data_IF_280976857995
#
_entry.id   IF_280976857995
#
_cell.length_a   1.000
_cell.length_b   1.000
_cell.length_c   1.000
_cell.angle_alpha   90.00
_cell.angle_beta   90.00
_cell.angle_gamma   90.00
#
_symmetry.space_group_name_H-M   'P 1'
#
loop_
_entity.id
_entity.type
_entity.pdbx_description
1 polymer ?
#
# COMPACT_ATOMS: atom_id res chain seq x y z
N UNK A 1 -6.03 8.36 12.55
CA UNK A 1 -5.17 7.43 11.78
C UNK A 1 -6.67 6.63 10.56
N UNK A 2 -7.57 7.27 10.48
CA UNK A 2 -8.83 5.89 9.67
C UNK A 2 -8.28 6.39 8.34
N UNK A 3 -8.16 7.65 8.31
CA UNK A 3 -7.89 8.70 6.53
C UNK A 3 -6.69 7.51 5.63
N UNK A 4 -5.54 7.72 6.59
CA UNK A 4 -4.57 6.86 5.71
C UNK A 4 -4.88 5.39 5.44
N UNK A 5 -5.14 4.64 6.03
CA UNK A 5 -5.70 2.78 5.92
C UNK A 5 -6.75 3.10 5.22
N UNK A 6 -7.86 3.81 4.39
CA UNK A 6 -8.59 3.70 3.81
C UNK A 6 -8.27 4.91 2.62
N UNK A 7 -7.66 5.36 2.29
CA UNK A 7 -6.63 5.74 0.89
C UNK A 7 -5.76 5.00 0.62
N UNK A 8 -4.88 3.80 1.37
CA UNK A 8 -4.12 2.81 1.12
C UNK A 8 -4.82 1.65 0.19
N UNK A 9 -6.15 1.33 0.97
CA UNK A 9 -7.25 0.65 0.93
C UNK A 9 -7.75 0.67 -0.59
N UNK A 10 -8.30 2.00 -1.18
CA UNK A 10 -8.37 2.38 -1.87
C UNK A 10 -7.77 2.59 -3.00
N UNK A 11 -6.53 2.65 -3.07
CA UNK A 11 -5.15 2.66 -3.72
C UNK A 11 -5.59 1.21 -3.90
N UNK A 12 -4.94 -0.26 -3.22
CA UNK A 12 -4.83 -1.25 -3.35
C UNK A 12 -6.14 -1.40 -4.36
N UNK A 13 -7.25 -1.34 -4.08
CA UNK A 13 -8.69 -1.72 -4.62
C UNK A 13 -8.61 -0.97 -6.25
N UNK A 14 -8.42 -0.03 -6.90
CA UNK A 14 -7.87 0.74 -7.83
C UNK A 14 -7.08 0.17 -8.61
N UNK A 15 -5.66 0.10 -7.99
CA UNK A 15 -5.38 -1.19 -8.65
C UNK A 15 -5.26 -1.96 -9.11
N UNK A 16 -6.07 -3.02 -8.56
CA UNK A 16 -6.97 -4.46 -9.08
C UNK A 16 -7.46 -4.23 -10.42
N UNK A 17 -8.25 -2.89 -10.44
CA UNK A 17 -9.39 -3.05 -11.39
C UNK A 17 -8.97 -2.24 -12.79
N UNK A 18 -7.59 -1.30 -12.75
CA UNK A 18 -7.06 -1.37 -13.99
C UNK A 18 -6.08 -2.16 -14.27
N UNK A 19 -5.47 -2.92 -13.42
CA UNK A 19 -5.14 -4.46 -13.92
C UNK A 19 -5.37 -5.04 -14.33
N UNK A 20 -6.72 -5.16 -13.95
CA UNK A 20 -7.59 -6.21 -14.91
C UNK A 20 -8.27 -5.37 -16.31
N UNK A 21 -8.34 -4.17 -16.15
CA UNK A 21 -8.75 -3.93 -17.67
C UNK A 21 -7.94 -3.65 -18.59
N UNK A 22 -6.80 -4.10 -18.35
CA UNK A 22 -5.26 -3.49 -18.99
C UNK A 22 -4.80 -5.24 -19.47
N UNK A 23 -5.32 -5.85 -18.91
CA UNK A 23 -5.27 -7.72 -19.32
C UNK A 23 -5.84 -8.07 -20.86
N UNK A 24 -6.97 -7.33 -20.80
CA UNK A 24 -8.08 -7.18 -22.25
C UNK A 24 -7.57 -6.42 -23.16
N UNK A 25 -6.24 -5.89 -23.39
CA UNK A 25 -5.74 -4.79 -24.70
C UNK A 25 -4.88 -5.77 -24.85
N UNK A 26 -3.73 -6.24 -24.06
CA UNK A 26 -2.94 -7.01 -24.96
C UNK A 26 -2.24 -7.82 -23.44
N UNK A 27 -1.95 -9.04 -23.90
CA UNK A 27 -1.33 -10.28 -22.56
C UNK A 27 -0.18 -9.53 -22.31
N UNK A 28 1.31 -9.64 -23.82
CA UNK A 28 2.13 -8.96 -23.54
C UNK A 28 2.50 -7.79 -22.34
N UNK A 29 1.65 -7.01 -22.81
CA UNK A 29 1.70 -5.52 -22.24
C UNK A 29 1.39 -5.78 -20.50
N UNK A 30 0.20 -6.55 -20.57
CA UNK A 30 -0.68 -7.18 -19.59
C UNK A 30 0.24 -8.08 -18.30
N UNK A 31 1.79 -9.00 -19.50
CA UNK A 31 2.91 -9.07 -18.22
C UNK A 31 3.27 -8.27 -17.74
N UNK A 32 3.89 -7.18 -18.43
CA UNK A 32 4.63 -6.13 -18.09
C UNK A 32 4.35 -5.63 -16.62
N UNK A 33 3.12 -4.66 -16.74
CA UNK A 33 1.88 -4.29 -15.72
C UNK A 33 1.89 -4.90 -14.56
N UNK A 34 1.48 -6.37 -15.00
CA UNK A 34 1.18 -7.26 -14.20
C UNK A 34 2.68 -7.49 -12.84
N UNK A 35 4.05 -7.42 -13.38
CA UNK A 35 5.29 -7.45 -12.39
C UNK A 35 5.68 -5.96 -11.98
N UNK A 36 5.59 -5.27 -12.87
CA UNK A 36 5.33 -3.62 -12.32
C UNK A 36 4.28 -3.55 -10.89
N UNK A 37 3.16 -3.91 -11.02
CA UNK A 37 2.24 -3.75 -9.89
C UNK A 37 2.30 -4.74 -8.90
N UNK A 38 3.17 -5.96 -8.94
CA UNK A 38 3.27 -6.47 -7.95
C UNK A 38 4.63 -5.67 -7.28
N UNK A 39 6.00 -5.39 -7.77
CA UNK A 39 6.71 -4.60 -7.80
C UNK A 39 5.74 -3.56 -6.63
N UNK A 40 5.05 -2.47 -7.11
CA UNK A 40 4.41 -1.78 -6.44
C UNK A 40 3.64 -2.07 -5.41
N UNK A 41 2.88 -2.99 -4.92
CA UNK A 41 2.63 -3.77 -4.16
C UNK A 41 3.26 -4.33 -3.19
N UNK A 42 4.48 -4.66 -3.35
CA UNK A 42 5.78 -4.78 -2.10
C UNK A 42 6.62 -3.87 -1.83
N UNK A 43 6.41 -2.46 -2.61
CA UNK A 43 6.89 -1.56 -2.07
C UNK A 43 5.54 -0.30 -0.78
N UNK A 44 4.33 -1.08 -1.35
CA UNK A 44 3.46 -0.69 -0.21
C UNK A 44 3.18 -1.40 1.11
N UNK A 45 3.40 -2.64 0.63
CA UNK A 45 3.32 -3.59 2.00
C UNK A 45 4.31 -2.90 2.48
N UNK A 46 5.57 -2.68 2.31
CA UNK A 46 6.74 -2.19 3.49
C UNK A 46 6.86 -0.91 3.70
N UNK A 47 6.00 0.04 3.07
CA UNK A 47 5.76 1.24 3.87
C UNK A 47 4.56 0.99 4.75
N UNK A 48 3.71 0.49 4.19
CA UNK A 48 2.67 0.17 5.45
C UNK A 48 3.30 -0.51 6.71
N UNK A 49 4.36 -1.41 6.59
CA UNK A 49 5.37 -1.72 7.93
C UNK A 49 5.56 -0.73 8.73
N UNK A 50 6.77 0.33 7.90
CA UNK A 50 7.27 0.95 8.26
C UNK A 50 6.36 2.78 9.16
N UNK A 51 5.61 2.61 8.36
CA UNK A 51 3.84 3.51 8.62
C UNK A 51 3.70 2.92 10.46
N UNK A 52 3.23 1.65 10.52
CA UNK A 52 2.89 0.51 11.50
C UNK A 52 4.33 0.77 12.66
N UNK A 53 5.41 0.66 12.41
CA UNK A 53 6.32 0.89 13.31
C UNK A 53 7.04 2.80 13.32
N UNK A 54 6.21 2.89 12.60
CA UNK A 54 6.54 4.63 13.45
C UNK A 54 5.17 4.87 13.96
N UNK A 55 4.06 3.89 13.73
CA UNK A 55 3.03 4.76 14.83
C UNK A 55 3.39 4.37 16.32
N UNK A 56 4.30 3.08 15.94
CA UNK A 56 4.89 2.61 17.79
C UNK A 56 5.51 3.64 18.09
N UNK A 57 6.66 3.91 17.85
CA UNK A 57 7.88 4.61 17.64
C UNK A 57 6.87 6.01 18.24
N UNK A 58 6.35 6.63 17.93
CA UNK A 58 5.54 8.10 18.18
C UNK A 58 5.07 7.84 19.73
N UNK A 59 3.99 6.71 19.58
CA UNK A 59 3.38 6.23 20.95
C UNK A 59 4.39 5.62 21.77
N UNK A 60 5.53 5.22 21.28
CA UNK A 60 6.66 5.13 22.51
C UNK A 60 7.01 6.10 23.21
N UNK A 61 7.59 6.95 22.18
CA UNK A 61 7.94 8.46 22.92
C UNK A 61 7.28 9.32 23.29
N UNK A 62 5.70 9.44 23.54
CA UNK A 62 4.99 10.36 23.92
C UNK A 62 4.30 9.22 25.68
N UNK A 63 5.10 8.57 25.98
CA UNK A 63 5.22 8.04 27.59
C UNK A 63 4.30 9.47 28.42
N UNK A 64 3.74 9.21 28.38
CA UNK A 64 2.67 9.80 29.42
C UNK A 64 2.63 9.57 30.32
N UNK A 65 3.40 8.46 31.29
CA UNK A 65 3.55 7.61 32.41
C UNK A 65 4.00 8.24 33.28
N UNK A 66 4.19 9.41 33.44
CA UNK A 66 4.87 10.50 34.30
C UNK A 66 3.90 11.94 35.10
N UNK A 67 2.54 11.06 35.00
CA UNK A 67 1.03 11.73 35.77
C UNK A 67 0.87 10.71 37.14
#
# INVERSE_FOLDING_TARGET
MDLIKYTLLITAIAGQVLGIVLVFISLIWAGVFYALYFVALLVLSILFIIERKKEKEEDDQNDYSDY
#
